data_IF_404795097322
#
_entry.id   IF_404795097322
#
_cell.length_a   1.000
_cell.length_b   1.000
_cell.length_c   1.000
_cell.angle_alpha   90.00
_cell.angle_beta   90.00
_cell.angle_gamma   90.00
#
_symmetry.space_group_name_H-M   'P 1'
#
loop_
_entity.id
_entity.type
_entity.pdbx_description
1 polymer ?
#
# COMPACT_ATOMS: atom_id res chain seq x y z
N UNK A 1 -7.87 -3.29 -17.82
CA UNK A 1 -7.25 -4.19 -16.97
C UNK A 1 -8.79 -4.93 -16.44
N UNK A 2 -8.70 -6.27 -17.07
CA UNK A 2 -9.69 -7.16 -16.22
C UNK A 2 -9.60 -6.96 -14.37
N UNK A 3 -9.95 -6.79 -13.36
CA UNK A 3 -10.23 -6.94 -12.01
C UNK A 3 -10.43 -8.48 -11.91
N UNK A 4 -9.28 -9.42 -11.02
CA UNK A 4 -9.55 -10.54 -10.53
C UNK A 4 -11.08 -10.71 -10.04
N UNK A 5 -11.77 -11.68 -10.29
CA UNK A 5 -12.79 -12.12 -10.07
C UNK A 5 -14.30 -11.65 -10.53
N UNK A 6 -14.88 -10.66 -10.37
CA UNK A 6 -16.27 -10.21 -11.12
C UNK A 6 -16.18 -9.50 -12.58
N UNK A 7 -15.69 -9.83 -13.68
CA UNK A 7 -15.43 -9.07 -15.02
C UNK A 7 -15.89 -7.85 -14.84
N UNK A 8 -15.45 -6.95 -14.30
CA UNK A 8 -15.64 -5.61 -13.91
C UNK A 8 -14.12 -4.71 -15.06
N UNK A 9 -14.58 -4.15 -15.67
CA UNK A 9 -13.54 -3.23 -16.07
C UNK A 9 -12.90 -2.21 -15.60
N UNK A 10 -11.58 -2.30 -14.82
CA UNK A 10 -10.65 -1.72 -14.13
C UNK A 10 -10.41 -0.04 -14.79
N UNK A 11 -11.06 0.51 -14.97
CA UNK A 11 -10.44 2.47 -15.09
C UNK A 11 -9.58 2.79 -13.95
N UNK A 12 -8.38 2.10 -14.00
CA UNK A 12 -6.97 3.27 -12.96
C UNK A 12 -6.79 4.37 -13.64
N UNK A 13 -6.32 4.80 -12.89
CA UNK A 13 -5.91 6.08 -13.11
C UNK A 13 -4.34 6.53 -11.97
N UNK A 14 -3.60 7.00 -12.30
CA UNK A 14 -2.15 7.57 -11.69
C UNK A 14 -2.56 8.50 -10.99
N UNK A 15 -2.55 9.06 -9.91
CA UNK A 15 -2.74 10.34 -9.05
C UNK A 15 -1.38 10.28 -8.42
N UNK A 16 -0.91 11.63 -8.38
CA UNK A 16 0.46 12.15 -7.59
C UNK A 16 0.87 13.56 -8.11
N UNK A 17 1.52 14.00 -7.03
CA UNK A 17 2.15 13.47 -5.54
C UNK A 17 1.15 13.41 -4.53
N UNK A 18 1.19 12.04 -3.97
CA UNK A 18 0.14 12.24 -2.53
C UNK A 18 1.20 11.70 -1.59
N UNK A 19 0.68 12.41 -0.15
CA UNK A 19 1.41 12.15 1.10
C UNK A 19 0.63 10.92 1.37
N UNK A 20 1.37 9.60 1.83
CA UNK A 20 1.19 9.33 2.82
C UNK A 20 1.64 9.08 4.09
N UNK A 21 0.84 9.19 4.89
CA UNK A 21 1.37 9.36 6.37
C UNK A 21 1.09 8.16 7.56
N UNK A 22 2.12 7.01 8.06
CA UNK A 22 2.10 6.01 8.42
C UNK A 22 2.64 6.50 9.95
N UNK A 23 2.29 6.75 10.92
CA UNK A 23 2.40 7.22 12.11
C UNK A 23 3.40 8.42 11.99
N UNK A 24 4.61 8.45 12.46
CA UNK A 24 5.03 9.35 12.15
C UNK A 24 6.06 9.57 10.84
N UNK A 25 6.07 8.44 10.28
CA UNK A 25 6.73 8.64 9.21
C UNK A 25 5.32 9.15 7.44
N UNK A 26 6.46 9.49 6.73
CA UNK A 26 5.67 10.47 5.65
C UNK A 26 6.37 10.12 4.33
N UNK A 27 5.59 9.78 3.28
CA UNK A 27 6.59 9.81 1.87
C UNK A 27 5.33 10.36 1.05
N UNK A 28 5.80 10.60 -0.12
CA UNK A 28 5.83 11.27 -1.58
C UNK A 28 5.34 10.07 -2.24
N UNK A 29 4.16 9.81 -3.14
CA UNK A 29 3.84 8.62 -3.83
C UNK A 29 2.92 9.02 -4.88
N UNK A 30 2.94 8.58 -6.11
CA UNK A 30 2.44 8.05 -7.11
C UNK A 30 1.56 6.72 -6.90
N UNK A 31 0.02 6.95 -6.66
CA UNK A 31 -0.89 5.83 -6.04
C UNK A 31 -2.01 5.89 -7.33
N UNK A 32 -1.94 4.24 -7.72
CA UNK A 32 -3.25 3.34 -8.14
C UNK A 32 -3.74 4.02 -7.92
N UNK A 33 -5.12 4.87 -8.22
CA UNK A 33 -6.37 4.83 -7.95
C UNK A 33 -7.51 3.59 -8.92
N UNK A 34 -7.86 2.81 -8.25
CA UNK A 34 -8.94 1.82 -9.30
C UNK A 34 -10.34 1.72 -7.89
N UNK A 35 -10.81 1.17 -8.61
CA UNK A 35 -12.22 0.63 -7.81
C UNK A 35 -11.91 -0.95 -6.99
N UNK A 36 -11.32 -0.85 -5.47
CA UNK A 36 -11.35 -1.57 -4.98
C UNK A 36 -11.98 -1.44 -3.86
N UNK A 37 -12.45 -2.78 -2.59
CA UNK A 37 -12.91 -2.76 -1.58
C UNK A 37 -12.25 -1.93 -0.52
N UNK A 38 -11.17 -2.00 -0.33
CA UNK A 38 -10.43 -1.49 0.62
C UNK A 38 -10.23 0.26 0.36
N UNK A 39 -9.92 0.41 1.58
CA UNK A 39 -9.15 2.03 1.05
C UNK A 39 -7.92 2.18 0.93
N UNK A 40 -7.14 1.73 1.15
CA UNK A 40 -5.98 1.70 0.64
C UNK A 40 -5.16 0.53 0.77
N UNK A 41 -4.62 0.18 -0.54
CA UNK A 41 -3.12 -1.06 -0.42
C UNK A 41 -2.03 -0.86 -0.59
N UNK A 42 -1.06 -1.10 0.18
CA UNK A 42 0.44 -0.94 0.43
C UNK A 42 1.31 -1.86 -0.86
N UNK A 43 1.48 -1.81 -1.78
CA UNK A 43 1.92 -2.48 -3.28
C UNK A 43 3.09 -2.81 -2.71
N UNK A 44 3.40 -3.99 -3.42
CA UNK A 44 4.80 -4.72 -3.21
C UNK A 44 5.83 -3.40 -3.94
N UNK A 45 5.91 -2.75 -4.65
CA UNK A 45 6.69 -1.73 -5.11
C UNK A 45 7.05 -0.54 -3.94
N UNK A 46 6.41 -0.09 -3.69
CA UNK A 46 5.90 0.62 -1.96
C UNK A 46 7.26 0.03 -1.27
N UNK A 47 6.74 -1.42 -0.96
CA UNK A 47 7.19 -1.95 0.67
C UNK A 47 8.87 -1.97 -0.01
N UNK A 48 9.39 -2.71 -1.24
CA UNK A 48 10.18 -2.43 -1.66
C UNK A 48 10.80 -1.43 -1.91
N UNK A 49 10.82 -0.34 -2.73
CA UNK A 49 11.23 1.35 -2.18
C UNK A 49 12.05 1.23 -0.95
N UNK A 50 10.88 1.39 0.11
CA UNK A 50 11.08 2.12 1.59
C UNK A 50 11.60 0.91 2.32
N UNK A 51 12.55 -0.82 1.76
CA UNK A 51 13.42 -1.57 2.67
C UNK A 51 12.08 -2.19 3.77
N UNK A 52 10.68 -2.33 3.53
CA UNK A 52 10.13 -2.63 4.22
C UNK A 52 10.48 -4.56 5.04
N UNK A 53 10.21 -4.62 5.97
CA UNK A 53 10.75 -6.55 6.63
C UNK A 53 9.22 -6.75 7.18
N UNK A 54 8.52 -7.68 6.86
CA UNK A 54 7.23 -8.61 6.98
C UNK A 54 7.14 -9.64 8.37
N UNK A 55 6.61 -9.41 9.56
CA UNK A 55 6.96 -10.22 10.38
C UNK A 55 5.19 -11.28 10.04
N UNK A 56 5.17 -11.88 9.41
CA UNK A 56 3.87 -12.71 9.16
C UNK A 56 2.96 -13.41 10.38
N UNK A 57 4.06 -13.94 11.32
CA UNK A 57 3.62 -14.36 12.59
C UNK A 57 3.50 -13.30 13.38
N UNK A 58 4.10 -12.51 13.37
CA UNK A 58 3.70 -11.65 14.63
C UNK A 58 2.89 -10.40 14.30
N UNK A 59 2.50 -10.54 12.96
CA UNK A 59 1.61 -9.39 12.22
C UNK A 59 1.92 -7.75 12.48
N UNK A 60 3.33 -7.75 11.90
CA UNK A 60 4.21 -6.74 12.08
C UNK A 60 4.65 -5.92 10.57
N UNK A 61 4.96 -5.29 10.53
CA UNK A 61 5.96 -4.14 9.55
C UNK A 61 6.80 -3.55 9.83
N UNK A 62 8.21 -3.90 9.54
CA UNK A 62 9.23 -2.70 10.00
C UNK A 62 9.63 -1.93 8.90
N UNK A 63 9.61 -0.80 8.57
CA UNK A 63 9.82 0.41 7.96
C UNK A 63 10.78 1.27 8.39
N UNK A 64 11.94 1.70 7.95
CA UNK A 64 12.61 2.74 8.54
C UNK A 64 13.40 2.31 9.77
N UNK A 65 13.25 0.93 10.50
CA UNK A 65 13.57 0.88 11.54
C UNK A 65 12.51 1.15 12.85
N UNK A 66 11.04 1.57 11.99
CA UNK A 66 9.91 1.46 13.42
C UNK A 66 9.13 0.20 12.83
N UNK A 67 8.24 -0.25 13.84
CA UNK A 67 7.27 -1.41 13.73
C UNK A 67 6.49 -1.04 13.59
N UNK A 68 5.07 -1.43 13.17
CA UNK A 68 3.73 -1.18 12.44
C UNK A 68 3.56 -2.24 12.63
N UNK A 69 2.12 -2.07 13.67
CA UNK A 69 0.87 -3.81 13.66
C UNK A 69 0.53 -3.55 12.51
N UNK A 70 0.68 -4.32 12.03
CA UNK A 70 -0.69 -4.73 10.81
C UNK A 70 -2.26 -5.14 11.22
N UNK A 71 -3.09 -4.38 10.65
CA UNK A 71 -4.57 -4.15 10.90
C UNK A 71 -4.91 -5.93 10.27
N UNK A 72 -5.61 -6.82 11.37
CA UNK A 72 -6.62 -8.01 11.02
C UNK A 72 -7.85 -7.81 10.45
#
# INVERSE_FOLDING_TARGET
MKTAGRGLHMNGSIVGPVTIQLGDMVFQERVYVAPIEDCMLLGLDFLKKHGATIDIVGSTMCLNGKVVQMAQ
#
